data_IF_858244090921
#
_entry.id   IF_858244090921
#
_cell.length_a   1.000
_cell.length_b   1.000
_cell.length_c   1.000
_cell.angle_alpha   90.00
_cell.angle_beta   90.00
_cell.angle_gamma   90.00
#
_symmetry.space_group_name_H-M   'P 1'
#
loop_
_entity.id
_entity.type
_entity.pdbx_description
1 polymer ?
#
# COMPACT_ATOMS: atom_id res chain seq x y z
N UNK A 1 -26.26 36.92 -40.50
CA UNK A 1 -26.74 36.39 -39.17
C UNK A 1 -26.91 37.27 -38.42
N UNK A 2 -27.67 37.50 -37.54
CA UNK A 2 -27.05 38.29 -36.46
C UNK A 2 -26.24 37.65 -35.12
N UNK A 3 -25.30 38.56 -34.40
CA UNK A 3 -24.38 37.47 -33.08
C UNK A 3 -25.37 36.74 -32.65
N UNK A 4 -26.96 37.07 -31.80
CA UNK A 4 -27.27 36.76 -30.73
C UNK A 4 -27.88 35.08 -31.87
N UNK A 5 -28.29 34.91 -33.11
CA UNK A 5 -28.58 33.47 -34.02
C UNK A 5 -27.11 32.90 -33.78
N UNK A 6 -25.61 33.43 -33.81
CA UNK A 6 -24.66 32.31 -33.56
C UNK A 6 -24.70 32.07 -32.29
N UNK A 7 -24.92 32.50 -31.28
CA UNK A 7 -24.50 32.40 -29.52
C UNK A 7 -25.56 30.71 -29.96
N UNK A 8 -26.76 30.80 -30.37
CA UNK A 8 -27.58 29.87 -30.00
C UNK A 8 -27.00 28.33 -30.67
N UNK A 9 -26.33 28.72 -31.44
CA UNK A 9 -25.55 27.31 -32.51
C UNK A 9 -24.75 26.47 -31.42
N UNK A 10 -24.42 27.03 -30.40
CA UNK A 10 -23.12 26.38 -29.54
C UNK A 10 -23.52 25.01 -29.46
N UNK A 11 -24.37 24.70 -28.94
CA UNK A 11 -25.42 23.31 -29.22
C UNK A 11 -25.53 22.29 -29.83
N UNK A 12 -25.77 23.21 -30.77
CA UNK A 12 -25.98 22.11 -32.46
C UNK A 12 -24.37 21.68 -33.07
N UNK A 13 -23.92 22.69 -32.61
CA UNK A 13 -22.15 22.59 -32.81
C UNK A 13 -21.92 21.54 -31.83
N UNK A 14 -21.97 21.36 -30.75
CA UNK A 14 -21.18 20.54 -29.90
C UNK A 14 -22.09 19.03 -30.30
N UNK A 15 -23.34 18.78 -30.46
CA UNK A 15 -23.81 17.28 -30.65
C UNK A 15 -24.04 17.56 -32.06
N UNK A 16 -22.84 17.85 -33.23
CA UNK A 16 -22.47 17.85 -34.50
C UNK A 16 -23.98 17.67 -35.16
N UNK A 17 -24.72 18.53 -35.40
CA UNK A 17 -26.13 18.69 -36.23
C UNK A 17 -25.83 19.31 -36.94
N UNK A 18 -25.15 20.39 -37.40
CA UNK A 18 -24.68 21.90 -37.86
C UNK A 18 -24.55 20.80 -39.20
N UNK A 19 -25.10 21.55 -40.52
CA UNK A 19 -24.24 21.10 -41.94
C UNK A 19 -22.85 21.95 -41.80
N UNK A 20 -22.36 21.28 -42.85
CA UNK A 20 -20.92 21.66 -43.23
C UNK A 20 -21.35 23.00 -43.37
N UNK A 21 -21.52 23.67 -43.99
CA UNK A 21 -21.54 25.29 -44.21
C UNK A 21 -21.81 26.34 -42.82
N UNK A 22 -22.40 25.49 -41.98
CA UNK A 22 -22.86 26.18 -41.03
C UNK A 22 -21.78 25.89 -39.81
N UNK A 23 -21.66 24.77 -39.71
CA UNK A 23 -20.01 24.32 -38.89
C UNK A 23 -18.75 25.30 -38.94
N UNK A 24 -18.54 25.41 -40.41
CA UNK A 24 -17.29 26.19 -41.10
C UNK A 24 -17.64 27.91 -40.47
N UNK A 25 -18.57 28.15 -40.82
CA UNK A 25 -19.66 29.36 -40.18
C UNK A 25 -19.56 29.91 -38.60
N UNK A 26 -19.50 28.76 -37.68
CA UNK A 26 -19.52 28.57 -36.33
C UNK A 26 -17.50 28.80 -36.03
N UNK A 27 -17.22 27.97 -36.84
CA UNK A 27 -15.61 27.84 -36.18
C UNK A 27 -15.45 29.26 -36.43
N UNK A 28 -15.34 30.00 -37.70
CA UNK A 28 -14.89 31.40 -37.50
C UNK A 28 -15.44 32.35 -36.51
N UNK A 29 -16.74 32.17 -36.17
CA UNK A 29 -17.16 32.51 -34.90
C UNK A 29 -16.13 32.55 -33.32
N UNK A 30 -16.22 30.75 -33.33
CA UNK A 30 -15.34 30.48 -32.11
C UNK A 30 -13.76 31.59 -31.71
N UNK A 31 -13.12 31.39 -32.93
CA UNK A 31 -12.09 32.08 -33.10
C UNK A 31 -11.92 33.35 -32.76
N UNK A 32 -13.34 33.88 -32.40
CA UNK A 32 -13.45 35.45 -32.10
C UNK A 32 -14.22 35.58 -30.86
N UNK A 33 -14.76 34.36 -30.06
CA UNK A 33 -15.88 34.60 -29.15
C UNK A 33 -15.16 33.62 -27.48
N UNK A 34 -14.72 33.91 -26.70
CA UNK A 34 -14.07 32.91 -25.66
C UNK A 34 -15.46 32.41 -25.22
N UNK A 35 -16.33 33.35 -25.13
CA UNK A 35 -17.68 32.67 -24.24
C UNK A 35 -18.65 31.29 -25.23
N UNK A 36 -18.11 31.08 -26.49
CA UNK A 36 -18.72 30.21 -27.09
C UNK A 36 -17.94 29.03 -27.51
N UNK A 37 -16.45 29.00 -27.10
CA UNK A 37 -14.97 28.30 -27.17
C UNK A 37 -15.40 27.71 -25.41
N UNK A 38 -15.67 28.16 -24.86
CA UNK A 38 -15.93 27.45 -23.12
C UNK A 38 -17.28 26.96 -23.18
N UNK A 39 -18.34 27.13 -23.88
CA UNK A 39 -19.27 26.68 -23.61
C UNK A 39 -19.39 25.54 -24.39
N UNK A 40 -18.50 25.11 -25.86
CA UNK A 40 -18.40 23.90 -26.43
C UNK A 40 -17.92 23.51 -25.53
N UNK A 41 -16.66 23.41 -25.23
CA UNK A 41 -16.17 22.13 -24.02
C UNK A 41 -16.83 21.78 -22.90
N UNK A 42 -17.87 22.96 -22.10
CA UNK A 42 -18.78 22.79 -21.20
C UNK A 42 -19.87 21.45 -21.73
N UNK A 43 -20.67 21.25 -23.08
CA UNK A 43 -21.49 20.81 -23.24
C UNK A 43 -20.62 19.60 -23.78
N UNK A 44 -19.25 19.38 -23.68
CA UNK A 44 -18.47 17.72 -24.04
C UNK A 44 -19.00 16.48 -23.34
N UNK A 45 -19.12 16.62 -22.05
CA UNK A 45 -19.47 15.44 -21.56
C UNK A 45 -21.34 15.35 -21.63
N UNK A 46 -21.39 15.91 -22.04
CA UNK A 46 -23.30 16.00 -22.04
C UNK A 46 -23.46 15.54 -23.40
N UNK A 47 -23.25 16.34 -24.59
CA UNK A 47 -22.98 15.21 -26.12
C UNK A 47 -22.63 14.21 -25.98
N UNK A 48 -21.31 13.65 -25.00
CA UNK A 48 -21.00 12.57 -24.98
C UNK A 48 -21.74 11.29 -24.61
N UNK A 49 -22.25 11.93 -23.64
CA UNK A 49 -23.55 10.67 -23.04
C UNK A 49 -24.92 10.43 -23.82
N UNK A 50 -25.06 12.03 -24.44
CA UNK A 50 -26.36 11.69 -25.84
C UNK A 50 -25.87 10.93 -26.84
N UNK A 51 -24.89 10.69 -27.17
CA UNK A 51 -24.04 9.73 -28.08
C UNK A 51 -23.90 8.18 -27.87
N UNK A 52 -23.81 8.29 -26.73
CA UNK A 52 -23.88 6.99 -25.76
C UNK A 52 -25.10 6.48 -25.59
N UNK A 53 -26.36 6.81 -25.48
CA UNK A 53 -27.96 7.15 -25.33
C UNK A 53 -28.54 6.71 -26.93
N UNK A 54 -27.83 7.40 -27.77
CA UNK A 54 -28.48 6.89 -29.28
C UNK A 54 -27.71 5.39 -29.74
N UNK A 55 -26.28 5.61 -29.40
CA UNK A 55 -25.87 3.71 -29.70
C UNK A 55 -26.52 2.77 -29.14
N UNK A 56 -26.57 3.08 -27.76
CA UNK A 56 -27.41 2.08 -26.92
C UNK A 56 -29.06 1.79 -27.30
N UNK A 57 -29.34 2.55 -27.42
CA UNK A 57 -30.96 2.43 -28.27
C UNK A 57 -31.40 2.34 -29.30
N UNK A 58 -32.33 1.51 -29.67
CA UNK A 58 -33.06 1.56 -30.92
C UNK A 58 -33.78 2.61 -31.16
N UNK A 59 -33.70 2.90 -32.44
CA UNK A 59 -34.65 4.52 -32.94
C UNK A 59 -36.23 4.36 -32.60
N UNK A 60 -36.63 3.60 -32.03
CA UNK A 60 -37.88 3.66 -31.88
C UNK A 60 -38.27 3.42 -30.59
N UNK A 61 -37.65 3.47 -29.59
CA UNK A 61 -37.91 3.74 -28.25
C UNK A 61 -38.03 5.01 -27.74
N UNK A 62 -39.32 5.36 -27.52
CA UNK A 62 -39.85 6.75 -26.94
C UNK A 62 -38.82 7.05 -25.56
N UNK A 63 -38.64 8.36 -25.39
CA UNK A 63 -38.07 8.37 -24.30
C UNK A 63 -38.23 7.97 -22.90
N UNK A 64 -39.52 7.80 -22.38
CA UNK A 64 -40.47 7.71 -21.55
C UNK A 64 -41.23 6.42 -21.66
N UNK A 65 -40.33 5.34 -22.63
CA UNK A 65 -40.85 4.11 -22.37
C UNK A 65 -40.71 3.44 -21.08
N UNK A 66 -41.46 2.70 -20.53
CA UNK A 66 -41.35 2.01 -19.41
C UNK A 66 -40.11 0.82 -19.55
N UNK A 67 -39.53 0.41 -19.22
CA UNK A 67 -39.30 -0.97 -19.20
C UNK A 67 -40.30 -2.01 -18.91
N UNK A 68 -40.41 -3.42 -19.94
CA UNK A 68 -41.81 -3.86 -19.61
C UNK A 68 -41.42 -4.82 -18.24
N UNK A 69 -42.89 -5.08 -17.69
CA UNK A 69 -42.07 -5.67 -16.64
C UNK A 69 -41.32 -6.63 -16.35
N UNK A 70 -41.56 -7.75 -17.64
CA UNK A 70 -40.71 -8.84 -17.79
C UNK A 70 -39.09 -8.72 -17.74
N UNK A 71 -38.76 -7.58 -18.08
CA UNK A 71 -37.28 -7.04 -17.76
C UNK A 71 -37.04 -6.24 -16.06
N UNK A 72 -37.94 -5.54 -15.92
CA UNK A 72 -37.98 -5.25 -14.50
C UNK A 72 -37.92 -6.22 -13.27
N UNK A 73 -38.43 -7.28 -13.82
CA UNK A 73 -38.69 -7.96 -12.69
C UNK A 73 -37.32 -9.24 -13.13
N UNK A 74 -36.96 -9.14 -13.96
CA UNK A 74 -35.69 -9.98 -14.15
C UNK A 74 -34.65 -9.10 -13.39
N UNK A 75 -34.44 -7.81 -13.88
CA UNK A 75 -33.18 -7.01 -12.89
C UNK A 75 -33.66 -7.01 -11.46
N UNK A 76 -34.73 -6.95 -11.04
CA UNK A 76 -35.27 -7.24 -9.75
C UNK A 76 -34.69 -8.19 -9.00
N UNK A 77 -35.00 -9.50 -10.11
CA UNK A 77 -34.78 -10.67 -9.54
C UNK A 77 -33.10 -11.02 -9.49
N UNK A 78 -32.03 -10.40 -10.36
CA UNK A 78 -30.73 -10.42 -10.51
C UNK A 78 -30.41 -9.73 -8.78
N UNK A 79 -30.85 -8.82 -9.07
CA UNK A 79 -30.21 -7.96 -7.85
C UNK A 79 -30.58 -8.18 -6.27
N UNK A 80 -31.60 -9.15 -6.39
CA UNK A 80 -32.08 -9.97 -5.11
C UNK A 80 -31.22 -10.87 -5.16
N UNK A 81 -30.64 -12.05 -5.77
CA UNK A 81 -29.75 -12.55 -6.11
C UNK A 81 -27.68 -12.08 -5.79
N UNK A 82 -27.93 -10.93 -6.48
CA UNK A 82 -26.28 -10.76 -5.38
C UNK A 82 -26.44 -10.32 -4.35
N UNK A 83 -27.62 -10.05 -3.72
CA UNK A 83 -27.95 -9.35 -2.65
C UNK A 83 -27.28 -10.93 -1.38
N UNK A 84 -28.10 -11.83 -2.03
CA UNK A 84 -27.99 -12.79 -1.27
C UNK A 84 -26.88 -13.82 -1.49
N UNK A 85 -25.82 -13.29 -2.39
CA UNK A 85 -24.76 -14.42 -2.37
C UNK A 85 -24.07 -13.63 -1.50
N UNK A 86 -23.82 -11.96 -1.66
CA UNK A 86 -22.73 -11.04 -0.96
C UNK A 86 -23.53 -11.33 0.60
N UNK A 87 -24.34 -11.32 0.74
CA UNK A 87 -24.87 -11.62 2.41
C UNK A 87 -24.72 -12.89 2.69
N UNK A 88 -24.79 -14.06 2.07
CA UNK A 88 -24.13 -15.67 2.06
C UNK A 88 -22.41 -15.22 2.58
N UNK A 89 -21.66 -14.61 1.74
CA UNK A 89 -20.24 -14.82 1.83
C UNK A 89 -19.83 -13.57 3.13
N UNK A 90 -20.51 -12.45 3.36
CA UNK A 90 -20.89 -12.07 4.96
C UNK A 90 -20.78 -12.44 6.05
N UNK A 91 -22.42 -13.71 5.86
CA UNK A 91 -22.07 -14.93 6.84
C UNK A 91 -21.08 -15.42 6.66
N UNK A 92 -20.42 -16.19 5.71
CA UNK A 92 -19.02 -17.38 5.38
C UNK A 92 -17.94 -16.30 5.85
N UNK A 93 -17.96 -14.94 6.25
CA UNK A 93 -16.70 -13.71 6.55
C UNK A 93 -16.87 -14.04 8.33
N UNK A 94 -18.14 -13.85 8.37
CA UNK A 94 -18.62 -13.84 10.16
C UNK A 94 -18.33 -15.05 10.60
N UNK A 95 -19.22 -16.15 9.96
CA UNK A 95 -18.87 -17.20 10.53
C UNK A 95 -17.26 -17.68 10.83
N UNK A 96 -16.70 -17.28 9.82
CA UNK A 96 -15.00 -17.52 9.91
C UNK A 96 -14.13 -16.76 11.17
N UNK A 97 -14.55 -15.74 11.24
CA UNK A 97 -14.31 -14.70 12.43
C UNK A 97 -14.25 -15.04 14.05
N UNK A 98 -15.67 -15.96 13.66
CA UNK A 98 -15.85 -16.85 15.45
C UNK A 98 -15.48 -17.62 15.47
N UNK A 99 -15.51 -18.14 14.50
CA UNK A 99 -14.26 -19.37 14.45
C UNK A 99 -12.64 -19.10 14.68
N UNK A 100 -12.17 -18.14 14.45
CA UNK A 100 -10.97 -17.40 14.66
C UNK A 100 -11.27 -16.94 15.76
N UNK A 101 -12.14 -16.31 16.69
CA UNK A 101 -12.00 -15.43 17.74
C UNK A 101 -12.26 -16.86 18.42
N UNK A 102 -12.88 -17.96 18.23
CA UNK A 102 -12.81 -18.83 19.46
C UNK A 102 -11.37 -19.70 19.67
N UNK A 103 -10.94 -19.90 18.65
CA UNK A 103 -9.66 -20.56 18.33
C UNK A 103 -8.64 -19.67 19.00
N UNK A 104 -8.24 -18.08 18.70
CA UNK A 104 -7.64 -17.37 18.96
C UNK A 104 -6.94 -17.84 20.91
N UNK A 105 -8.20 -17.39 21.50
CA UNK A 105 -7.73 -18.19 23.25
C UNK A 105 -6.54 -19.48 23.12
N UNK A 106 -7.58 -20.45 22.19
CA UNK A 106 -7.02 -22.15 22.08
C UNK A 106 -5.47 -21.78 21.71
N UNK A 107 -5.41 -20.69 20.61
CA UNK A 107 -3.54 -20.97 20.20
C UNK A 107 -2.83 -19.73 20.96
N UNK A 108 -3.82 -18.89 21.28
CA UNK A 108 -2.99 -18.04 22.55
C UNK A 108 -2.47 -19.42 23.98
N UNK A 109 -3.29 -19.85 24.00
CA UNK A 109 -3.10 -20.82 25.35
C UNK A 109 -1.77 -22.03 25.06
N UNK A 110 -2.23 -22.49 23.96
CA UNK A 110 -1.08 -23.48 23.13
C UNK A 110 0.20 -22.48 22.90
N UNK A 111 0.40 -21.05 22.78
CA UNK A 111 1.88 -20.64 22.56
C UNK A 111 1.94 -20.45 23.96
N UNK A 112 1.39 -20.65 24.94
CA UNK A 112 1.58 -19.98 26.31
C UNK A 112 2.10 -21.27 26.90
N UNK A 113 2.09 -22.48 25.69
CA UNK A 113 3.63 -23.27 26.42
C UNK A 113 4.93 -22.90 26.11
N UNK A 114 5.50 -22.77 26.95
CA UNK A 114 6.85 -22.12 27.41
C UNK A 114 8.19 -22.33 26.26
N UNK A 115 7.72 -21.82 25.21
CA UNK A 115 9.37 -21.05 24.38
C UNK A 115 9.99 -20.44 25.27
N UNK A 116 11.57 -20.55 24.81
CA UNK A 116 12.20 -19.92 26.03
C UNK A 116 12.12 -18.23 25.68
N UNK A 117 11.83 -17.87 26.56
CA UNK A 117 11.36 -15.58 26.42
C UNK A 117 12.73 -15.30 25.42
N UNK A 118 12.51 -14.45 24.71
CA UNK A 118 13.24 -13.92 23.95
C UNK A 118 14.09 -12.88 24.66
N UNK A 119 15.62 -12.96 24.66
CA UNK A 119 16.34 -11.87 25.53
C UNK A 119 16.99 -10.83 24.50
N UNK A 120 16.35 -9.71 25.43
CA UNK A 120 16.67 -8.48 25.21
C UNK A 120 17.54 -7.45 25.87
N UNK A 121 18.69 -7.35 25.07
CA UNK A 121 19.86 -6.79 25.55
C UNK A 121 19.85 -5.51 25.01
N UNK A 122 20.83 -3.88 25.33
CA UNK A 122 21.04 -3.15 24.85
C UNK A 122 22.15 -2.33 25.74
N UNK A 123 22.64 -1.60 24.74
CA UNK A 123 23.94 -0.66 25.37
C UNK A 123 24.28 0.26 24.58
N UNK A 124 24.61 1.35 25.37
CA UNK A 124 25.91 2.15 24.57
C UNK A 124 26.95 1.88 24.90
N UNK A 125 27.79 2.47 23.79
CA UNK A 125 29.67 2.92 24.39
C UNK A 125 29.43 4.00 24.34
N UNK A 126 30.17 4.41 25.81
CA UNK A 126 30.47 5.85 26.13
C UNK A 126 31.45 6.51 25.34
N UNK A 127 32.28 5.84 24.54
CA UNK A 127 33.66 6.06 23.66
C UNK A 127 32.51 6.69 22.60
N UNK A 128 32.04 6.07 21.83
CA UNK A 128 31.35 6.48 20.52
C UNK A 128 30.17 6.86 20.15
N UNK A 129 29.61 6.86 21.23
CA UNK A 129 28.11 7.28 21.67
C UNK A 129 27.14 6.32 20.99
N UNK A 130 27.48 5.39 20.27
CA UNK A 130 26.49 4.16 19.66
C UNK A 130 26.12 3.59 20.22
N UNK A 131 24.62 3.30 20.48
CA UNK A 131 23.26 2.44 20.64
C UNK A 131 23.07 1.17 19.89
N UNK A 132 23.35 0.32 20.84
CA UNK A 132 22.80 -1.23 19.79
C UNK A 132 21.69 -1.48 21.19
N UNK A 133 20.31 -2.50 20.48
CA UNK A 133 19.58 -3.38 20.72
C UNK A 133 19.75 -4.74 20.15
N UNK A 134 19.77 -5.68 20.94
CA UNK A 134 19.78 -6.75 20.33
C UNK A 134 18.55 -7.99 21.07
N UNK A 135 17.85 -8.61 19.92
CA UNK A 135 16.72 -9.61 20.72
C UNK A 135 16.91 -10.77 20.32
N UNK A 136 17.59 -11.68 20.92
CA UNK A 136 18.03 -13.37 20.71
C UNK A 136 16.81 -14.10 20.74
N UNK A 137 16.09 -14.79 20.00
CA UNK A 137 15.14 -16.31 20.03
C UNK A 137 15.72 -17.61 19.65
N UNK A 138 15.07 -18.03 20.78
CA UNK A 138 16.07 -19.46 20.49
C UNK A 138 15.45 -20.23 19.24
N UNK A 139 16.19 -20.88 18.10
CA UNK A 139 15.45 -21.62 17.13
C UNK A 139 16.19 -22.94 17.20
N UNK A 140 15.24 -24.03 16.58
CA UNK A 140 15.83 -25.63 16.60
C UNK A 140 17.40 -25.72 15.69
N UNK A 141 17.82 -24.83 15.87
CA UNK A 141 19.69 -24.88 14.68
C UNK A 141 19.98 -23.58 15.44
N UNK A 142 19.87 -23.15 16.29
CA UNK A 142 20.64 -21.78 17.36
C UNK A 142 19.83 -20.75 17.53
N UNK A 143 20.59 -19.42 17.34
CA UNK A 143 19.59 -17.98 17.61
C UNK A 143 19.12 -17.37 16.46
N UNK A 144 17.95 -16.54 16.59
CA UNK A 144 17.58 -15.40 15.38
C UNK A 144 17.72 -14.24 16.24
N UNK A 145 18.44 -13.43 15.82
CA UNK A 145 18.82 -12.11 15.82
C UNK A 145 18.07 -10.48 15.17
N UNK A 146 17.51 -9.97 15.88
CA UNK A 146 16.97 -8.84 15.80
C UNK A 146 18.35 -7.77 16.39
N UNK A 147 18.95 -6.95 15.57
CA UNK A 147 19.92 -5.91 15.91
C UNK A 147 19.62 -4.66 15.27
N UNK A 148 19.30 -3.63 16.50
CA UNK A 148 18.78 -2.23 15.95
C UNK A 148 20.12 -1.63 16.23
N UNK A 149 20.58 -0.49 15.57
CA UNK A 149 21.63 0.23 16.04
C UNK A 149 21.53 1.67 15.57
N UNK A 150 21.65 2.90 16.65
CA UNK A 150 21.89 3.99 16.29
C UNK A 150 23.34 4.54 16.18
N UNK A 151 23.40 5.01 14.90
CA UNK A 151 25.56 5.34 14.63
C UNK A 151 25.16 6.68 14.49
N UNK A 152 25.98 7.54 14.78
CA UNK A 152 25.99 9.06 14.26
C UNK A 152 27.32 9.32 14.03
N UNK A 153 28.84 8.35 14.18
CA UNK A 153 29.67 8.38 13.76
C UNK A 153 30.49 8.96 12.20
N UNK A 154 29.09 8.72 11.46
CA UNK A 154 29.27 8.97 10.12
C UNK A 154 29.46 7.90 9.27
N UNK A 155 30.16 8.26 8.01
CA UNK A 155 29.29 7.20 6.88
C UNK A 155 31.19 6.09 6.77
N UNK A 156 30.39 5.10 7.32
CA UNK A 156 31.13 3.43 6.92
C UNK A 156 30.83 2.03 7.12
N UNK A 157 31.44 1.44 6.97
CA UNK A 157 31.23 -0.18 6.44
C UNK A 157 31.09 -1.00 7.87
N UNK A 158 30.12 -1.45 8.21
CA UNK A 158 29.86 -2.34 9.84
C UNK A 158 29.48 -3.69 9.50
N UNK A 159 30.18 -4.44 10.47
CA UNK A 159 29.50 -5.70 10.74
C UNK A 159 29.15 -6.24 12.06
N UNK A 160 27.96 -6.81 11.70
CA UNK A 160 27.57 -7.73 13.58
C UNK A 160 28.17 -8.82 13.70
N UNK A 161 28.72 -9.10 14.41
CA UNK A 161 29.69 -9.71 15.28
C UNK A 161 29.09 -10.62 16.48
N UNK A 162 28.43 -11.82 16.72
CA UNK A 162 28.13 -12.91 17.76
C UNK A 162 29.43 -13.13 18.30
N UNK A 163 29.98 -12.96 19.67
CA UNK A 163 30.81 -13.92 20.38
C UNK A 163 30.37 -14.88 20.73
N UNK A 164 30.67 -15.83 20.85
CA UNK A 164 30.66 -16.96 21.65
C UNK A 164 31.55 -16.87 23.58
N UNK A 165 30.93 -18.34 24.22
CA UNK A 165 31.31 -18.05 25.26
C UNK A 165 33.06 -19.00 25.38
N UNK A 166 32.50 -19.67 24.48
CA UNK A 166 33.72 -20.37 24.01
C UNK A 166 35.35 -19.56 23.12
N UNK A 167 34.93 -18.44 23.04
CA UNK A 167 35.50 -17.45 22.32
C UNK A 167 35.58 -17.22 20.65
N UNK A 168 34.43 -18.23 19.79
CA UNK A 168 34.16 -18.57 18.70
C UNK A 168 33.50 -17.06 18.04
N UNK A 169 33.55 -16.54 17.05
CA UNK A 169 32.81 -15.48 16.61
C UNK A 169 32.37 -15.75 14.93
N UNK A 170 30.98 -15.16 15.07
CA UNK A 170 30.43 -15.35 14.00
C UNK A 170 29.75 -14.20 13.45
N UNK A 171 29.68 -13.97 11.90
CA UNK A 171 29.28 -12.41 11.35
C UNK A 171 27.61 -13.06 11.35
N UNK A 172 27.10 -12.08 11.39
CA UNK A 172 25.55 -12.62 11.62
C UNK A 172 25.38 -11.68 10.34
N UNK A 173 25.96 -10.32 9.87
CA UNK A 173 25.69 -9.14 8.76
C UNK A 173 26.74 -8.32 8.83
N UNK A 174 26.65 -7.46 7.46
CA UNK A 174 27.13 -6.06 7.64
C UNK A 174 26.45 -5.40 6.44
N UNK A 175 26.64 -4.01 6.98
CA UNK A 175 25.65 -2.77 6.33
C UNK A 175 26.72 -1.49 6.17
N UNK A 176 26.59 -0.40 5.20
CA UNK A 176 26.98 0.58 5.20
C UNK A 176 26.08 1.74 5.95
N UNK A 177 26.78 2.51 6.53
CA UNK A 177 25.91 3.67 7.37
C UNK A 177 26.78 5.06 6.31
N UNK A 178 25.38 5.35 5.43
CA UNK A 178 25.37 6.35 4.87
C UNK A 178 25.59 7.67 4.78
N UNK A 179 24.88 8.07 6.36
CA UNK A 179 24.52 9.78 6.50
C UNK A 179 24.96 9.99 8.14
N UNK A 180 25.24 11.09 8.13
CA UNK A 180 25.75 11.58 9.85
C UNK A 180 24.23 12.02 10.48
N UNK A 181 22.78 11.15 9.66
CA UNK A 181 21.31 11.06 10.19
C UNK A 181 21.00 9.96 10.87
N UNK A 182 20.87 10.03 12.13
CA UNK A 182 21.16 9.46 13.41
C UNK A 182 19.95 8.46 13.16
N UNK A 183 19.50 8.10 12.44
CA UNK A 183 18.37 7.04 11.92
C UNK A 183 18.41 5.62 12.68
N UNK A 184 17.52 4.85 13.05
CA UNK A 184 17.86 3.44 13.57
C UNK A 184 18.00 1.94 12.57
N UNK A 185 18.95 1.69 12.22
CA UNK A 185 19.38 1.15 11.43
C UNK A 185 19.11 -0.30 12.02
N UNK A 186 18.29 -1.04 11.58
CA UNK A 186 17.53 -2.32 12.27
C UNK A 186 18.15 -3.86 11.02
N UNK A 187 18.26 -4.66 11.54
CA UNK A 187 19.16 -6.10 10.78
C UNK A 187 18.33 -7.30 11.56
N UNK A 188 18.10 -8.53 10.47
CA UNK A 188 18.49 -9.50 10.87
C UNK A 188 19.24 -10.35 10.76
N UNK A 189 19.69 -11.01 11.69
CA UNK A 189 20.75 -12.20 11.77
C UNK A 189 20.43 -13.12 12.09
N UNK A 190 21.49 -14.30 12.12
CA UNK A 190 20.83 -15.77 12.60
C UNK A 190 22.49 -15.92 13.13
N UNK A 191 22.58 -16.73 14.25
CA UNK A 191 24.10 -17.79 14.51
C UNK A 191 23.79 -18.98 14.85
N UNK A 192 24.96 -20.05 14.27
CA UNK A 192 24.59 -21.82 14.95
C UNK A 192 24.39 -21.77 16.39
N UNK A 193 24.96 -20.78 17.36
CA UNK A 193 25.02 -20.51 18.82
C UNK A 193 23.50 -20.17 19.28
N UNK A 194 23.36 -21.14 20.49
CA UNK A 194 22.21 -20.57 20.98
C UNK A 194 22.20 -19.67 21.88
N UNK A 195 21.34 -18.68 22.40
CA UNK A 195 21.25 -17.13 23.47
C UNK A 195 22.85 -17.87 24.49
N UNK A 196 21.82 -18.78 25.07
CA UNK A 196 23.09 -18.99 26.47
C UNK A 196 24.66 -19.22 26.15
N UNK A 197 24.45 -19.79 24.64
CA UNK A 197 25.86 -19.72 24.38
C UNK A 197 26.61 -18.20 24.14
N UNK A 198 26.14 -17.39 23.63
CA UNK A 198 26.30 -15.77 23.32
C UNK A 198 27.17 -15.36 24.55
N UNK A 199 28.09 -14.49 24.56
CA UNK A 199 29.01 -14.19 25.17
C UNK A 199 28.37 -12.52 25.50
N UNK A 200 28.43 -11.81 24.44
CA UNK A 200 28.27 -10.93 24.04
C UNK A 200 27.98 -10.29 22.64
N UNK A 201 27.18 -9.07 22.29
CA UNK A 201 27.16 -9.14 20.64
C UNK A 201 28.11 -7.68 20.40
N UNK A 202 28.76 -7.66 19.09
CA UNK A 202 29.43 -6.76 18.82
C UNK A 202 29.45 -5.70 17.37
N UNK A 203 29.24 -4.68 17.29
CA UNK A 203 29.03 -3.74 16.54
C UNK A 203 30.82 -3.80 15.85
N UNK A 204 31.36 -3.95 14.82
CA UNK A 204 32.42 -3.31 14.73
C UNK A 204 32.20 -2.98 13.12
N UNK A 205 33.09 -1.68 12.87
CA UNK A 205 33.62 -1.19 11.72
C UNK A 205 34.46 -2.36 10.71
N UNK A 206 34.33 -2.59 9.71
CA UNK A 206 34.63 -3.15 8.22
C UNK A 206 36.70 -3.35 9.00
N UNK A 207 37.01 -2.38 9.40
CA UNK A 207 38.44 -2.18 9.30
C UNK A 207 38.97 -2.55 10.75
N UNK A 208 37.89 -2.92 11.40
CA UNK A 208 37.64 -3.56 12.68
C UNK A 208 37.82 -2.76 13.96
N UNK A 209 37.85 -1.40 13.79
CA UNK A 209 37.23 -0.78 15.33
C UNK A 209 36.15 -1.19 15.73
N UNK A 210 35.89 -1.05 16.82
CA UNK A 210 34.60 -1.49 17.96
C UNK A 210 33.63 -0.65 17.94
N UNK A 211 32.97 -0.16 17.46
CA UNK A 211 31.46 0.75 17.79
C UNK A 211 30.87 0.53 19.33
N UNK A 212 30.24 -0.63 19.49
CA UNK A 212 29.26 -0.92 20.67
C UNK A 212 29.43 -2.34 21.25
N UNK A 213 29.36 -2.76 22.37
CA UNK A 213 29.64 -3.94 22.72
C UNK A 213 28.18 -3.94 23.53
N UNK A 214 27.20 -5.42 23.37
CA UNK A 214 25.99 -5.81 24.11
C UNK A 214 26.84 -6.98 24.79
N UNK A 215 26.45 -7.18 26.29
CA UNK A 215 26.73 -8.52 26.79
C UNK A 215 24.93 -9.01 26.43
N UNK A 216 25.58 -10.33 26.75
CA UNK A 216 24.27 -11.62 26.46
C UNK A 216 24.04 -11.65 27.34
N UNK A 217 22.34 -11.81 28.14
CA UNK A 217 22.06 -11.98 29.52
C UNK A 217 22.10 -13.57 29.39
#
# INVERSE_FOLDING_TARGET
>A
MRSLERHRDVGAYALGVLDEAEAFRFEDHLMQCPQCTAQVTEFGPAARQLMLYRRATPRFVHPMAQPGPRLLDRLLGEVVRRHRVRRRRFLYGLAASVVLAVSAPGVVAYAGHEGPAAQVTAATDPRTGVWAEVTADGGDTGSRLLLRVKDGTGPHRCRFVIVGRDGSEEIAGTWSEADHDSGTFTALGSSTLRPDQIDRYEVRTEDGQHLVSVEAS
#
